data_IF_991917875720
#
_entry.id   IF_991917875720
#
_cell.length_a   1.000
_cell.length_b   1.000
_cell.length_c   1.000
_cell.angle_alpha   90.00
_cell.angle_beta   90.00
_cell.angle_gamma   90.00
#
_symmetry.space_group_name_H-M   'P 1'
#
loop_
_entity.id
_entity.type
_entity.pdbx_description
1 polymer ?
#
# COMPACT_ATOMS: atom_id res chain seq x y z
N UNK A 1 -33.27 15.07 -40.54
CA UNK A 1 -33.39 13.59 -39.74
C UNK A 1 -31.49 13.54 -39.64
N UNK A 2 -31.08 13.27 -40.86
CA UNK A 2 -29.24 13.05 -40.68
C UNK A 2 -28.28 13.86 -39.57
N UNK A 3 -28.47 14.74 -39.43
CA UNK A 3 -27.56 15.92 -38.45
C UNK A 3 -28.07 15.63 -37.24
N UNK A 4 -28.93 15.18 -36.59
CA UNK A 4 -29.44 14.85 -35.66
C UNK A 4 -28.27 13.56 -35.02
N UNK A 5 -28.78 12.58 -36.04
CA UNK A 5 -27.89 11.48 -36.20
C UNK A 5 -26.58 11.43 -35.71
N UNK A 6 -26.01 12.05 -36.76
CA UNK A 6 -24.45 12.55 -36.57
C UNK A 6 -23.91 13.26 -35.59
N UNK A 7 -24.98 14.40 -34.42
CA UNK A 7 -24.68 14.97 -33.27
C UNK A 7 -24.64 13.78 -32.22
N UNK A 8 -25.67 12.49 -31.92
CA UNK A 8 -25.71 11.52 -30.88
C UNK A 8 -24.76 10.93 -31.51
N UNK A 9 -24.30 10.10 -32.76
CA UNK A 9 -23.28 9.67 -32.68
C UNK A 9 -21.88 10.03 -32.54
N UNK A 10 -21.77 11.43 -32.29
CA UNK A 10 -19.97 11.98 -32.24
C UNK A 10 -20.42 11.92 -30.42
N UNK A 11 -21.42 12.60 -30.01
CA UNK A 11 -21.88 12.63 -28.47
C UNK A 11 -21.43 10.83 -27.86
N UNK A 12 -21.84 10.00 -28.33
CA UNK A 12 -21.87 8.17 -28.14
C UNK A 12 -20.37 8.17 -27.96
N UNK A 13 -19.49 8.73 -29.43
CA UNK A 13 -17.86 8.05 -28.85
C UNK A 13 -17.70 8.85 -28.50
N UNK A 14 -17.62 9.89 -27.96
CA UNK A 14 -17.09 11.37 -26.80
C UNK A 14 -17.09 10.37 -25.01
N UNK A 15 -18.51 9.72 -24.99
CA UNK A 15 -18.83 9.11 -23.91
C UNK A 15 -18.14 7.98 -23.72
N UNK A 16 -18.08 7.03 -24.71
CA UNK A 16 -17.65 5.76 -24.57
C UNK A 16 -15.82 5.87 -24.88
N UNK A 17 -15.23 6.86 -25.24
CA UNK A 17 -13.90 7.04 -25.12
C UNK A 17 -13.69 8.10 -23.37
N UNK A 18 -14.82 8.65 -23.16
CA UNK A 18 -14.47 8.83 -21.59
C UNK A 18 -14.47 8.08 -20.92
N UNK A 19 -15.50 6.96 -20.82
CA UNK A 19 -15.52 6.08 -20.05
C UNK A 19 -14.40 5.05 -20.18
N UNK A 20 -13.29 4.35 -21.49
CA UNK A 20 -12.48 3.87 -21.68
C UNK A 20 -10.93 5.22 -20.75
N UNK A 21 -10.86 6.29 -20.76
CA UNK A 21 -9.85 6.86 -20.05
C UNK A 21 -10.33 6.84 -19.03
N UNK A 22 -11.06 6.65 -18.23
CA UNK A 22 -11.37 6.51 -16.66
C UNK A 22 -11.52 5.42 -16.15
N UNK A 23 -11.73 4.71 -17.13
CA UNK A 23 -11.61 3.33 -16.67
C UNK A 23 -9.96 2.64 -16.92
N UNK A 24 -9.45 3.01 -17.45
CA UNK A 24 -8.16 2.86 -17.40
C UNK A 24 -7.09 3.92 -16.29
N UNK A 25 -7.65 4.58 -16.28
CA UNK A 25 -6.93 6.05 -14.75
C UNK A 25 -7.51 5.27 -13.64
N UNK A 26 -8.64 4.54 -13.48
CA UNK A 26 -9.11 3.97 -11.68
C UNK A 26 -8.17 2.76 -11.97
N UNK A 27 -8.34 1.82 -13.04
CA UNK A 27 -7.43 0.81 -13.42
C UNK A 27 -5.79 0.73 -12.40
N UNK A 28 -5.15 2.04 -13.20
CA UNK A 28 -4.02 2.02 -12.56
C UNK A 28 -3.84 2.60 -11.32
N UNK A 29 -4.90 3.82 -11.01
CA UNK A 29 -5.11 3.61 -9.53
C UNK A 29 -4.60 2.63 -8.57
N UNK A 30 -5.88 1.91 -8.83
CA UNK A 30 -5.76 0.35 -8.07
C UNK A 30 -5.10 -0.28 -8.13
N UNK A 31 -4.64 -0.52 -9.14
CA UNK A 31 -3.18 -1.61 -9.63
C UNK A 31 -2.15 -0.71 -8.90
N UNK A 32 -1.67 0.56 -9.10
CA UNK A 32 -0.58 1.20 -8.77
C UNK A 32 -0.16 0.63 -7.25
N UNK A 33 0.88 0.16 -6.53
CA UNK A 33 1.00 -0.37 -5.43
C UNK A 33 1.36 0.68 -4.71
N UNK A 34 0.46 0.98 -3.31
CA UNK A 34 0.42 2.69 -3.05
C UNK A 34 1.70 2.65 -2.45
N UNK A 35 2.69 3.15 -2.97
CA UNK A 35 3.90 3.26 -2.29
C UNK A 35 3.80 4.25 -1.18
N UNK A 36 3.12 3.65 0.21
CA UNK A 36 3.20 4.51 1.67
C UNK A 36 3.93 5.52 1.17
N UNK A 37 3.64 6.45 2.09
CA UNK A 37 3.82 8.07 2.19
C UNK A 37 5.59 8.42 2.18
N UNK A 38 5.82 9.52 2.15
CA UNK A 38 7.20 9.93 1.75
C UNK A 38 7.81 10.39 2.88
N UNK A 39 7.54 9.19 4.07
CA UNK A 39 8.41 8.73 5.05
C UNK A 39 9.58 8.17 4.66
N UNK A 40 10.55 7.71 5.85
CA UNK A 40 12.01 7.83 5.70
C UNK A 40 11.86 6.23 6.08
N UNK A 41 12.95 5.77 4.97
CA UNK A 41 12.66 4.11 4.88
C UNK A 41 13.78 3.79 6.28
N UNK A 42 13.38 3.02 7.04
CA UNK A 42 14.09 2.50 8.32
C UNK A 42 14.57 1.34 8.63
N UNK A 43 14.33 0.59 7.26
CA UNK A 43 15.08 -0.97 7.89
C UNK A 43 14.14 -1.86 6.63
N UNK A 44 13.81 -3.11 6.60
CA UNK A 44 12.98 -4.45 5.67
C UNK A 44 13.14 -5.36 6.16
N UNK A 45 12.05 -6.07 5.93
CA UNK A 45 11.61 -7.36 5.92
C UNK A 45 12.67 -8.63 5.90
N UNK A 46 13.14 -9.39 6.45
CA UNK A 46 14.83 -10.37 6.39
C UNK A 46 13.58 -11.90 5.81
N UNK A 47 12.50 -12.17 6.85
CA UNK A 47 12.30 -13.14 7.01
C UNK A 47 10.47 -12.90 7.75
N UNK A 48 9.98 -13.81 6.96
CA UNK A 48 8.53 -14.47 7.36
C UNK A 48 7.87 -15.52 7.15
N UNK A 49 7.25 -15.89 7.90
CA UNK A 49 6.24 -16.79 8.21
C UNK A 49 4.95 -16.52 7.92
N UNK A 50 4.22 -17.01 7.24
CA UNK A 50 2.52 -17.33 6.66
C UNK A 50 1.69 -15.61 6.34
N UNK A 51 1.38 -15.23 7.38
CA UNK A 51 0.34 -13.96 7.01
C UNK A 51 0.67 -12.71 7.99
N UNK A 52 1.28 -11.72 7.48
CA UNK A 52 1.90 -11.16 7.82
C UNK A 52 1.54 -9.11 7.15
N UNK A 53 0.59 -8.60 7.60
CA UNK A 53 -0.04 -7.73 7.00
C UNK A 53 1.18 -6.28 7.73
N UNK A 54 0.94 -4.70 6.60
CA UNK A 54 1.37 -4.25 7.06
C UNK A 54 0.30 -2.94 6.28
N UNK A 55 -0.17 -2.05 7.51
CA UNK A 55 -0.41 -0.33 6.87
C UNK A 55 0.68 0.72 6.86
N UNK A 56 0.44 0.92 5.75
CA UNK A 56 1.13 2.19 5.42
C UNK A 56 0.95 3.32 6.58
N UNK A 57 1.60 4.31 7.12
CA UNK A 57 1.49 5.76 7.18
C UNK A 57 0.37 6.38 7.09
N UNK A 58 0.28 6.43 5.16
CA UNK A 58 -0.61 7.18 5.09
C UNK A 58 -1.67 6.76 4.57
N UNK A 59 -1.99 5.01 4.90
CA UNK A 59 -3.48 4.56 4.05
C UNK A 59 -4.02 3.73 5.64
N UNK A 60 -5.36 3.50 5.58
CA UNK A 60 -6.09 3.03 6.60
C UNK A 60 -6.06 1.27 6.24
N UNK A 61 -5.86 0.49 4.90
CA UNK A 61 -5.80 -0.75 4.79
C UNK A 61 -4.60 -1.28 4.96
N UNK A 62 -4.45 -2.73 5.16
CA UNK A 62 -3.77 -3.94 5.48
C UNK A 62 -3.00 -4.12 3.71
N UNK A 63 -1.91 -4.35 3.67
CA UNK A 63 -1.30 -4.70 2.61
C UNK A 63 -0.95 -6.04 3.01
N UNK A 64 -0.26 -6.92 2.60
CA UNK A 64 -0.04 -7.94 2.52
C UNK A 64 1.69 -7.60 2.29
N UNK A 65 2.53 -8.26 3.31
CA UNK A 65 4.10 -7.92 3.30
C UNK A 65 4.59 -9.10 2.45
N UNK A 66 5.95 -9.13 1.84
CA UNK A 66 6.77 -9.89 0.87
C UNK A 66 8.23 -9.69 1.65
N UNK A 67 8.53 -10.56 1.62
CA UNK A 67 9.91 -11.00 2.24
C UNK A 67 11.41 -9.99 1.31
N UNK A 68 11.98 -9.23 1.83
CA UNK A 68 12.31 -7.78 1.26
C UNK A 68 11.57 -7.10 0.94
N UNK A 69 10.57 -6.70 1.55
CA UNK A 69 9.43 -5.04 1.54
C UNK A 69 10.49 -4.12 2.37
N UNK A 70 10.66 -3.34 2.06
CA UNK A 70 11.03 -1.95 2.71
C UNK A 70 10.05 -1.70 3.61
N UNK A 71 10.42 -1.07 4.96
CA UNK A 71 9.86 -0.65 5.71
C UNK A 71 10.03 0.32 6.10
N UNK A 72 9.23 1.69 6.42
CA UNK A 72 8.93 3.33 6.46
C UNK A 72 8.50 3.41 8.18
N UNK A 73 9.18 4.59 8.03
CA UNK A 73 8.76 5.07 9.62
C UNK A 73 6.76 5.31 9.52
N UNK A 74 7.01 5.35 10.80
CA UNK A 74 5.39 5.11 10.89
C UNK A 74 3.98 3.95 10.24
N UNK A 75 4.74 2.92 9.83
CA UNK A 75 4.14 1.95 9.11
C UNK A 75 3.72 0.95 10.83
N UNK A 76 3.02 0.34 10.56
CA UNK A 76 1.91 -0.58 11.44
C UNK A 76 2.46 -1.98 11.08
N UNK A 77 2.78 -2.95 11.54
CA UNK A 77 3.20 -4.42 11.38
C UNK A 77 2.33 -5.65 12.26
N UNK A 78 1.59 -6.80 11.27
CA UNK A 78 0.98 -6.94 12.50
C UNK A 78 1.29 -8.50 11.66
N UNK A 79 1.11 -9.60 13.04
CA UNK A 79 1.17 -10.85 12.87
C UNK A 79 -0.30 -11.95 13.27
N UNK A 80 -1.04 -12.29 12.07
CA UNK A 80 -1.78 -13.06 12.36
C UNK A 80 -1.37 -14.77 13.03
N UNK A 81 -1.92 -15.47 13.76
CA UNK A 81 -1.75 -16.77 14.27
C UNK A 81 -1.33 -17.79 13.36
N UNK A 82 -0.36 -18.24 13.73
CA UNK A 82 0.86 -19.56 13.24
C UNK A 82 1.66 -17.96 11.78
N UNK A 83 1.88 -16.82 12.51
CA UNK A 83 2.85 -16.27 11.73
C UNK A 83 3.72 -15.21 12.47
N UNK A 84 5.03 -15.73 11.77
CA UNK A 84 6.24 -14.74 12.40
C UNK A 84 6.43 -13.92 11.19
N UNK A 85 7.65 -12.23 11.88
CA UNK A 85 8.23 -12.05 10.77
C UNK A 85 9.68 -11.44 11.75
N UNK A 86 10.87 -11.13 11.36
CA UNK A 86 12.02 -10.70 11.60
C UNK A 86 12.29 -9.55 10.64
N UNK A 87 12.27 -8.38 11.30
CA UNK A 87 12.66 -7.33 10.37
C UNK A 87 13.97 -6.48 10.91
N UNK A 88 14.67 -6.15 9.94
CA UNK A 88 16.09 -5.59 10.15
C UNK A 88 16.22 -4.64 9.81
N UNK A 89 16.51 -3.37 10.89
CA UNK A 89 16.49 -1.97 10.87
C UNK A 89 18.23 -1.28 10.24
N UNK A 90 17.91 -0.63 9.79
CA UNK A 90 18.94 0.23 9.17
C UNK A 90 19.96 0.53 10.47
N UNK A 91 19.94 0.77 11.75
CA UNK A 91 20.58 1.21 13.03
C UNK A 91 21.06 -0.26 13.51
N UNK A 92 20.83 -1.23 12.89
CA UNK A 92 21.55 -2.38 13.20
C UNK A 92 20.44 -3.47 14.08
N UNK A 93 19.34 -2.68 14.79
CA UNK A 93 17.68 -3.40 15.69
C UNK A 93 17.42 -4.64 15.14
N UNK A 94 16.96 -5.56 15.58
CA UNK A 94 16.53 -6.73 14.74
C UNK A 94 15.07 -6.87 15.64
N UNK A 95 14.01 -6.80 15.00
CA UNK A 95 12.62 -7.17 15.97
C UNK A 95 12.36 -7.74 15.10
N UNK A 96 11.72 -9.41 15.76
CA UNK A 96 11.13 -10.08 15.63
C UNK A 96 9.73 -10.12 16.30
N UNK A 97 8.45 -10.88 15.83
CA UNK A 97 7.00 -10.28 15.78
C UNK A 97 6.98 -11.83 15.63
N UNK A 98 6.39 -12.46 17.11
CA UNK A 98 5.71 -13.72 16.80
C UNK A 98 3.81 -13.39 16.81
N UNK A 99 3.47 -14.44 16.62
CA UNK A 99 2.16 -14.90 16.16
C UNK A 99 0.99 -13.46 17.05
N UNK A 100 -0.01 -13.10 16.33
CA UNK A 100 -1.08 -12.76 17.04
C UNK A 100 -1.07 -11.30 17.23
N UNK A 101 0.22 -10.49 17.16
CA UNK A 101 1.59 -9.28 17.42
C UNK A 101 1.25 -8.17 16.55
N UNK A 102 1.19 -7.18 17.32
CA UNK A 102 0.79 -6.18 16.16
C UNK A 102 2.34 -4.59 16.64
N UNK A 103 2.76 -4.28 15.81
CA UNK A 103 3.38 -2.95 16.50
C UNK A 103 3.42 -2.10 15.05
N UNK A 104 3.57 -0.67 15.89
CA UNK A 104 3.55 0.49 15.63
C UNK A 104 4.92 1.13 15.38
N UNK A 105 5.78 1.60 14.36
CA UNK A 105 6.97 1.71 14.06
C UNK A 105 6.81 3.45 13.93
N UNK A 106 7.50 4.61 15.44
CA UNK A 106 7.46 5.60 15.39
C UNK A 106 9.33 6.01 15.57
N UNK A 107 9.85 6.48 14.94
CA UNK A 107 11.17 7.16 14.49
C UNK A 107 11.48 8.73 14.90
N UNK A 108 10.37 9.13 15.50
CA UNK A 108 10.13 10.61 15.06
C UNK A 108 10.69 11.34 16.70
N UNK A 109 11.56 12.18 16.29
CA UNK A 109 12.09 12.67 17.74
C UNK A 109 11.08 13.42 18.80
N UNK A 110 9.78 13.59 18.04
CA UNK A 110 8.96 14.31 19.12
C UNK A 110 8.20 12.69 19.75
N UNK A 111 8.86 12.78 20.68
CA UNK A 111 8.20 11.62 21.56
C UNK A 111 6.61 12.07 21.87
N UNK A 112 5.86 11.07 21.31
CA UNK A 112 4.15 10.74 21.58
C UNK A 112 4.35 10.73 22.92
N UNK A 113 3.64 12.25 23.71
CA UNK A 113 3.22 11.77 24.73
C UNK A 113 2.13 12.94 24.93
#
# INVERSE_FOLDING_TARGET
>A
MNFLRNKTQLATIVLLFLIFIFSFLLYRDLTQKRRGGNEKVIGYILEKENYIYRKYSSDVIWGKVRKKDIIKNKDTIRSLEGSNAEIHLYDGTVLRLEENSMIYLDFSENNIN
#
